data_IF_960102038765
#
_entry.id   IF_960102038765
#
_cell.length_a   1.000
_cell.length_b   1.000
_cell.length_c   1.000
_cell.angle_alpha   90.00
_cell.angle_beta   90.00
_cell.angle_gamma   90.00
#
_symmetry.space_group_name_H-M   'P 1'
#
loop_
_entity.id
_entity.type
_entity.pdbx_description
1 polymer ?
#
# COMPACT_ATOMS: atom_id res chain seq x y z
N UNK A 1 27.37 -19.85 -15.82
CA UNK A 1 26.60 -19.35 -14.73
C UNK A 1 25.63 -18.13 -15.19
N UNK A 2 25.05 -18.11 -15.55
CA UNK A 2 24.57 -16.23 -15.96
C UNK A 2 24.05 -15.87 -14.92
N UNK A 3 24.96 -14.89 -14.78
CA UNK A 3 24.79 -13.70 -13.56
C UNK A 3 23.27 -13.25 -13.93
N UNK A 4 21.87 -13.46 -13.53
CA UNK A 4 21.13 -12.64 -13.56
C UNK A 4 21.25 -11.26 -13.04
N UNK A 5 21.08 -9.97 -13.93
CA UNK A 5 20.73 -8.96 -12.90
C UNK A 5 20.33 -8.75 -12.01
N UNK A 6 20.76 -7.99 -10.87
CA UNK A 6 19.96 -8.36 -9.69
C UNK A 6 18.92 -6.94 -10.22
N UNK A 7 17.92 -7.31 -10.57
CA UNK A 7 16.94 -6.09 -10.63
C UNK A 7 16.73 -5.34 -9.57
N UNK A 8 17.27 -3.79 -9.74
CA UNK A 8 17.26 -3.03 -8.38
C UNK A 8 16.09 -2.37 -7.92
N UNK A 9 16.00 -2.27 -6.75
CA UNK A 9 14.52 -2.03 -6.01
C UNK A 9 14.51 -0.49 -5.89
N UNK A 10 13.30 -0.01 -6.44
CA UNK A 10 13.00 1.27 -6.39
C UNK A 10 12.35 2.15 -5.46
N UNK A 11 11.32 1.36 -4.65
CA UNK A 11 9.92 2.20 -4.37
C UNK A 11 9.16 1.07 -3.60
N UNK A 12 8.07 1.70 -3.04
CA UNK A 12 6.90 0.92 -2.24
C UNK A 12 6.01 1.78 -2.78
N UNK A 13 4.66 1.15 -3.64
CA UNK A 13 3.75 1.71 -4.10
C UNK A 13 2.41 1.28 -3.45
N UNK A 14 1.70 2.11 -3.20
CA UNK A 14 0.47 1.64 -2.59
C UNK A 14 -0.69 2.62 -3.52
N UNK A 15 -1.43 1.38 -4.48
CA UNK A 15 -2.33 1.88 -4.89
C UNK A 15 -3.71 1.88 -4.33
N UNK A 16 -4.56 3.35 -4.50
CA UNK A 16 -5.50 3.53 -3.71
C UNK A 16 -6.94 3.72 -4.98
N UNK A 17 -7.66 2.84 -4.98
CA UNK A 17 -8.88 2.92 -5.76
C UNK A 17 -10.20 2.58 -4.97
N UNK A 18 -11.45 2.77 -5.67
CA UNK A 18 -12.73 2.88 -4.83
C UNK A 18 -13.14 1.31 -5.34
N UNK A 19 -13.33 0.84 -3.96
CA UNK A 19 -13.47 -0.89 -3.26
C UNK A 19 -14.49 -1.12 -4.61
N UNK A 20 -15.62 -0.29 -5.01
CA UNK A 20 -17.03 -1.04 -6.23
C UNK A 20 -16.56 -0.05 -7.27
N UNK A 21 -17.17 -0.50 -8.28
CA UNK A 21 -17.26 -0.14 -9.43
C UNK A 21 -18.49 0.85 -9.57
N UNK A 22 -19.37 1.24 -8.99
CA UNK A 22 -20.36 1.90 -8.62
C UNK A 22 -20.39 2.71 -7.34
N UNK A 23 -19.07 3.67 -7.05
CA UNK A 23 -18.75 3.62 -5.59
C UNK A 23 -20.17 4.74 -5.24
N UNK A 24 -20.47 4.64 -3.81
CA UNK A 24 -21.50 4.90 -3.10
C UNK A 24 -21.57 6.24 -2.38
N UNK A 25 -22.06 6.78 -1.88
CA UNK A 25 -21.66 8.17 -1.46
C UNK A 25 -20.73 8.33 -0.31
N UNK A 26 -20.63 7.29 0.08
CA UNK A 26 -18.98 7.30 1.35
C UNK A 26 -17.83 6.52 0.75
N UNK A 27 -16.52 6.87 1.71
CA UNK A 27 -15.24 6.51 1.71
C UNK A 27 -15.41 5.03 1.37
N UNK A 28 -15.46 4.17 0.31
CA UNK A 28 -14.72 2.79 0.45
C UNK A 28 -14.16 2.28 -0.55
N UNK A 29 -12.86 2.07 -0.24
CA UNK A 29 -11.58 2.02 -0.74
C UNK A 29 -10.86 0.56 -0.69
N UNK A 30 -10.08 0.64 -1.42
CA UNK A 30 -8.76 -0.63 -1.72
C UNK A 30 -7.99 -0.37 -1.92
N UNK A 31 -6.67 -0.98 -1.50
CA UNK A 31 -5.31 -1.24 -1.36
C UNK A 31 -4.71 -2.49 -1.94
N UNK A 32 -3.73 -1.78 -3.21
CA UNK A 32 -2.30 -2.49 -3.57
C UNK A 32 -1.47 -2.61 -3.11
N UNK A 33 -0.91 -3.08 -2.70
CA UNK A 33 0.49 -2.56 -1.98
C UNK A 33 1.53 -3.16 -3.15
N UNK A 34 2.72 -2.66 -3.48
CA UNK A 34 3.75 -3.42 -4.76
C UNK A 34 5.55 -2.67 -3.85
N UNK A 35 6.20 -3.63 -4.57
CA UNK A 35 7.37 -3.57 -4.72
C UNK A 35 7.68 -3.05 -5.93
N UNK A 36 7.97 -1.62 -6.64
CA UNK A 36 8.53 -1.41 -7.59
C UNK A 36 9.68 -1.93 -8.19
N UNK A 37 10.52 -2.37 -9.24
CA UNK A 37 11.22 -3.04 -9.65
C UNK A 37 11.69 -2.23 -10.49
N UNK A 38 13.51 -1.76 -11.15
CA UNK A 38 13.88 -1.66 -12.45
C UNK A 38 13.19 -2.20 -13.21
N UNK A 39 13.12 -1.31 -14.45
CA UNK A 39 12.36 -1.73 -15.93
C UNK A 39 10.67 -1.76 -15.69
N UNK A 40 10.49 -1.16 -15.00
CA UNK A 40 8.84 -0.36 -14.57
C UNK A 40 8.13 -2.02 -14.25
N UNK A 41 8.61 -3.24 -13.82
CA UNK A 41 8.05 -4.14 -13.40
C UNK A 41 7.60 -3.81 -11.85
N UNK A 42 6.27 -4.49 -11.61
CA UNK A 42 5.89 -4.19 -10.27
C UNK A 42 5.43 -5.80 -9.65
N UNK A 43 5.77 -5.94 -8.30
CA UNK A 43 5.45 -7.51 -7.86
C UNK A 43 4.47 -7.43 -6.54
N UNK A 44 4.01 -7.65 -5.90
CA UNK A 44 2.13 -7.52 -5.46
C UNK A 44 3.25 -7.92 -3.47
N UNK A 45 2.94 -6.89 -3.10
CA UNK A 45 3.34 -7.09 -1.35
C UNK A 45 1.99 -7.10 -0.35
N UNK A 46 1.04 -6.74 -1.01
CA UNK A 46 -0.47 -7.14 -0.27
C UNK A 46 -1.93 -6.32 -1.27
N UNK A 47 -2.58 -7.52 -0.92
CA UNK A 47 -3.84 -6.99 -2.17
C UNK A 47 -5.36 -7.03 -1.52
N UNK A 48 -5.38 -7.62 -0.30
CA UNK A 48 -6.73 -7.83 0.49
C UNK A 48 -6.58 -6.43 1.68
N UNK A 49 -5.77 -5.20 1.15
CA UNK A 49 -6.32 -4.07 2.62
C UNK A 49 -7.31 -3.17 1.47
N UNK A 50 -7.75 -2.57 2.35
CA UNK A 50 -8.98 -1.93 2.03
C UNK A 50 -9.54 -1.11 3.56
N UNK A 51 -10.06 0.12 3.24
CA UNK A 51 -10.98 1.01 4.27
C UNK A 51 -12.12 1.37 4.22
N UNK A 52 -13.24 1.50 4.52
CA UNK A 52 -14.43 2.38 4.47
C UNK A 52 -15.08 2.76 5.64
N UNK A 53 -15.92 3.79 5.21
CA UNK A 53 -16.46 4.40 6.82
C UNK A 53 -18.04 5.23 5.91
N UNK A 54 -18.58 5.53 6.99
CA UNK A 54 -19.45 6.10 6.33
C UNK A 54 -19.72 7.99 6.13
N UNK A 55 -17.69 8.46 6.38
CA UNK A 55 -17.44 9.83 5.82
C UNK A 55 -17.63 9.95 4.30
N UNK A 56 -18.74 11.24 4.07
CA UNK A 56 -18.62 11.53 2.70
C UNK A 56 -17.46 11.61 1.75
N UNK A 57 -17.55 11.26 0.23
CA UNK A 57 -16.26 11.45 -0.11
C UNK A 57 -15.88 12.71 -0.76
N UNK A 58 -16.86 13.62 -0.52
CA UNK A 58 -16.56 15.14 -0.65
C UNK A 58 -16.30 16.20 0.92
N UNK A 59 -15.69 15.30 1.63
CA UNK A 59 -15.48 15.94 2.56
C UNK A 59 -13.99 15.15 3.34
N UNK A 60 -13.78 14.44 3.08
CA UNK A 60 -12.35 13.41 3.38
C UNK A 60 -11.45 14.48 2.39
N UNK A 61 -10.29 14.79 2.43
CA UNK A 61 -9.06 15.25 1.62
C UNK A 61 -8.22 13.91 1.30
N UNK A 62 -7.16 14.50 0.26
CA UNK A 62 -6.84 13.54 -0.39
C UNK A 62 -5.14 13.02 0.81
N UNK A 63 -4.79 14.12 2.15
CA UNK A 63 -4.20 14.09 2.39
C UNK A 63 -4.40 12.92 4.04
N UNK A 64 -6.06 13.06 4.23
CA UNK A 64 -6.24 11.67 5.31
C UNK A 64 -6.28 10.87 4.77
N UNK A 65 -6.89 10.50 2.87
CA UNK A 65 -6.65 8.94 2.62
C UNK A 65 -5.23 8.77 2.35
N UNK A 66 -4.61 9.61 2.33
CA UNK A 66 -2.99 9.00 2.04
C UNK A 66 -2.40 8.42 3.24
N UNK A 67 -2.92 9.62 4.26
CA UNK A 67 -2.71 8.78 6.00
C UNK A 67 -2.95 7.41 6.49
N UNK A 68 -4.31 7.39 5.98
CA UNK A 68 -5.08 6.28 6.09
C UNK A 68 -4.55 5.04 5.65
N UNK A 69 -4.28 5.60 3.99
CA UNK A 69 -3.84 4.34 3.14
C UNK A 69 -2.47 3.77 3.74
N UNK A 70 -1.49 4.61 4.59
CA UNK A 70 0.18 4.23 5.00
C UNK A 70 -0.07 3.43 5.71
N UNK A 71 -1.36 3.69 6.81
CA UNK A 71 -1.24 2.94 7.98
C UNK A 71 -2.03 1.41 8.39
N UNK A 72 -2.79 1.50 7.05
CA UNK A 72 -3.86 0.02 6.70
C UNK A 72 -2.62 -1.04 5.73
N UNK A 73 -1.97 -0.39 5.03
CA UNK A 73 -0.96 -1.11 4.78
C UNK A 73 0.50 -1.62 5.54
N UNK A 74 0.60 -1.11 6.54
CA UNK A 74 1.34 -0.66 7.74
C UNK A 74 1.34 -1.82 8.35
N UNK A 75 2.48 -1.70 9.53
CA UNK A 75 2.32 -3.01 10.27
C UNK A 75 1.48 -2.80 11.37
N UNK A 76 0.90 -4.27 11.96
CA UNK A 76 -0.49 -4.16 12.13
C UNK A 76 -0.05 -3.30 13.95
N UNK A 77 -1.48 -3.00 15.02
CA UNK A 77 -1.05 -2.94 16.23
C UNK A 77 -0.76 -3.45 16.97
N UNK A 78 0.38 -3.39 18.11
CA UNK A 78 0.52 -3.72 19.38
C UNK A 78 -0.29 -4.87 19.65
N UNK A 79 -0.15 -6.27 19.85
CA UNK A 79 -1.33 -6.97 20.73
C UNK A 79 -0.48 -7.96 21.44
N UNK A 80 -1.13 -8.62 22.30
CA UNK A 80 -0.51 -9.84 23.41
C UNK A 80 0.53 -9.73 23.83
N UNK A 81 0.90 -8.48 24.08
CA UNK A 81 2.64 -7.84 24.74
C UNK A 81 3.44 -8.11 23.97
N UNK A 82 3.44 -8.21 22.29
CA UNK A 82 4.47 -7.45 21.36
C UNK A 82 4.37 -6.40 21.82
N UNK A 83 5.66 -5.74 21.05
CA UNK A 83 5.82 -3.96 21.11
C UNK A 83 5.82 -3.57 19.77
N UNK A 84 5.54 -2.02 19.51
CA UNK A 84 5.47 -1.85 17.88
C UNK A 84 7.00 -2.40 16.91
N UNK A 85 7.83 -2.35 17.80
CA UNK A 85 9.23 -2.85 16.89
C UNK A 85 9.15 -4.54 16.35
N UNK A 86 8.72 -5.36 17.58
CA UNK A 86 7.99 -6.71 17.30
C UNK A 86 6.94 -6.70 16.06
N UNK A 87 6.31 -6.06 15.74
CA UNK A 87 4.93 -6.08 14.99
C UNK A 87 5.69 -5.58 13.87
N UNK A 88 6.65 -4.48 13.77
CA UNK A 88 7.20 -3.75 12.14
C UNK A 88 7.96 -4.87 11.78
N UNK A 89 8.88 -5.39 12.41
CA UNK A 89 10.07 -6.74 12.28
C UNK A 89 9.39 -7.59 11.49
N UNK A 90 8.19 -7.98 11.96
CA UNK A 90 7.37 -9.43 11.89
C UNK A 90 6.90 -8.71 9.76
N UNK A 91 6.59 -7.67 10.34
CA UNK A 91 5.76 -7.11 8.95
C UNK A 91 6.69 -6.70 8.04
N UNK A 92 7.61 -6.77 8.27
CA UNK A 92 8.70 -6.29 6.89
C UNK A 92 9.13 -7.70 6.47
N UNK A 93 9.64 -8.53 7.64
CA UNK A 93 9.82 -10.21 7.21
C UNK A 93 8.55 -10.46 5.88
N UNK A 94 7.65 -10.48 6.28
CA UNK A 94 6.58 -11.10 5.80
C UNK A 94 6.54 -10.55 4.26
N UNK A 95 6.51 -9.32 4.26
CA UNK A 95 6.86 -8.94 2.82
C UNK A 95 8.04 -9.27 2.03
N UNK A 96 9.01 -9.06 2.54
CA UNK A 96 9.98 -9.63 2.02
C UNK A 96 9.80 -11.22 1.36
N UNK A 97 9.15 -12.01 2.12
CA UNK A 97 8.65 -13.17 1.39
C UNK A 97 8.39 -13.47 0.71
N UNK A 98 6.94 -12.67 0.40
CA UNK A 98 6.09 -12.73 -0.50
C UNK A 98 6.59 -11.79 -1.72
N UNK A 99 7.64 -11.12 -1.60
CA UNK A 99 8.62 -10.77 -3.25
C UNK A 99 8.84 -11.53 -3.17
N UNK A 100 10.19 -12.71 -2.73
CA UNK A 100 10.81 -13.80 -2.61
C UNK A 100 10.00 -15.00 -3.71
N UNK A 101 8.98 -15.22 -3.23
CA UNK A 101 8.11 -15.94 -3.83
C UNK A 101 7.69 -15.44 -5.23
N UNK A 102 7.61 -14.26 -5.70
CA UNK A 102 7.36 -14.12 -6.92
C UNK A 102 8.78 -13.06 -7.63
N UNK A 103 10.04 -14.62 -7.03
CA UNK A 103 11.07 -14.27 -7.64
C UNK A 103 11.94 -13.03 -7.49
N UNK A 104 11.30 -11.69 -6.38
CA UNK A 104 12.15 -10.92 -6.23
C UNK A 104 12.86 -11.28 -4.84
N UNK A 105 13.56 -10.83 -4.55
CA UNK A 105 14.97 -11.05 -3.25
C UNK A 105 15.40 -9.92 -2.88
N UNK A 106 15.05 -9.48 -1.74
CA UNK A 106 15.02 -8.47 -0.85
C UNK A 106 14.90 -8.50 0.97
N UNK A 107 15.79 -8.12 1.28
CA UNK A 107 15.52 -8.22 2.58
C UNK A 107 14.53 -7.49 3.77
N UNK A 108 14.17 -7.61 4.35
CA UNK A 108 13.30 -6.66 5.51
C UNK A 108 13.66 -5.22 6.01
N UNK A 109 14.85 -5.23 5.82
CA UNK A 109 15.58 -4.02 6.13
C UNK A 109 15.87 -3.33 4.78
N UNK A 110 15.79 -3.34 3.66
CA UNK A 110 15.58 -2.78 2.39
C UNK A 110 14.90 -2.37 1.85
N UNK A 111 13.34 -3.52 2.27
CA UNK A 111 11.92 -3.06 2.11
C UNK A 111 12.06 -1.92 3.00
N UNK A 112 12.18 -1.74 4.01
CA UNK A 112 12.03 -0.89 5.03
C UNK A 112 12.36 0.63 4.82
N UNK A 113 13.70 0.53 4.19
CA UNK A 113 14.08 1.49 3.95
C UNK A 113 14.02 2.39 2.62
N UNK A 114 12.84 1.63 1.11
CA UNK A 114 12.67 2.35 0.39
C UNK A 114 11.24 3.43 0.40
N UNK A 115 11.59 4.00 -0.19
CA UNK A 115 10.42 5.56 -0.37
C UNK A 115 9.11 4.46 -0.45
N UNK A 116 8.01 5.41 -0.11
CA UNK A 116 6.59 4.90 0.11
C UNK A 116 6.02 5.74 -0.68
N UNK A 117 5.50 5.23 -1.98
CA UNK A 117 4.35 6.38 -2.68
C UNK A 117 2.89 5.84 -2.48
N UNK A 118 2.13 6.61 -2.48
CA UNK A 118 0.76 6.43 -2.56
C UNK A 118 -0.04 7.34 -3.58
N UNK A 119 -0.52 6.26 -4.43
CA UNK A 119 -0.76 6.79 -5.55
C UNK A 119 -2.15 6.22 -5.63
N UNK A 120 -3.37 7.50 -6.52
CA UNK A 120 -5.11 7.94 -6.13
C UNK A 120 -5.43 7.26 -7.47
N UNK A 121 -6.35 6.24 -7.69
CA UNK A 121 -7.06 6.45 -9.12
C UNK A 121 -7.89 7.53 -9.92
N UNK A 122 -7.69 7.98 -11.09
CA UNK A 122 -8.38 8.68 -11.33
C UNK A 122 -9.74 9.01 -11.06
N UNK A 123 -10.60 7.54 -10.95
CA UNK A 123 -11.69 7.50 -10.63
C UNK A 123 -12.56 7.81 -9.21
N UNK A 124 -11.43 7.46 -7.94
CA UNK A 124 -11.25 8.28 -7.01
C UNK A 124 -11.22 9.59 -6.85
N UNK A 125 -9.68 10.27 -7.45
CA UNK A 125 -9.82 11.82 -7.33
C UNK A 125 -11.08 12.61 -7.89
N UNK A 126 -12.02 11.66 -8.97
CA UNK A 126 -13.39 12.74 -9.18
C UNK A 126 -13.89 12.73 -8.55
N UNK A 127 -14.17 11.82 -7.13
CA UNK A 127 -14.91 11.60 -5.97
C UNK A 127 -14.55 12.64 -5.15
N UNK A 128 -13.50 12.77 -4.82
CA UNK A 128 -12.95 13.82 -3.88
C UNK A 128 -13.40 15.30 -4.33
N UNK A 129 -13.38 15.30 -5.86
CA UNK A 129 -13.77 16.58 -6.48
C UNK A 129 -15.08 17.19 -6.07
N UNK A 130 -16.08 16.08 -5.88
CA UNK A 130 -17.83 16.24 -5.95
C UNK A 130 -17.90 17.31 -4.70
N UNK A 131 -17.29 18.18 -4.45
CA UNK A 131 -17.17 18.95 -3.45
C UNK A 131 -18.63 19.83 -3.68
N UNK A 132 -19.84 19.61 -2.24
CA UNK A 132 -20.62 20.29 -2.59
C UNK A 132 -21.03 21.64 -2.21
N UNK A 133 -20.97 22.26 -2.98
CA UNK A 133 -21.11 24.43 -2.59
C UNK A 133 -21.77 24.45 -1.11
#
# INVERSE_FOLDING_TARGET
MYKMAAEALVRRITRVDTASNHPTSSVDVTLLHELEIEGGRSVVLLRDRGFGGSTPWGTVSVDELETHARATVGPDEPFDGLTAEDMERDYWRYLAALAAEQGVLVTAVELSELSHHVEFAPRLLRLLDTRTP
#
